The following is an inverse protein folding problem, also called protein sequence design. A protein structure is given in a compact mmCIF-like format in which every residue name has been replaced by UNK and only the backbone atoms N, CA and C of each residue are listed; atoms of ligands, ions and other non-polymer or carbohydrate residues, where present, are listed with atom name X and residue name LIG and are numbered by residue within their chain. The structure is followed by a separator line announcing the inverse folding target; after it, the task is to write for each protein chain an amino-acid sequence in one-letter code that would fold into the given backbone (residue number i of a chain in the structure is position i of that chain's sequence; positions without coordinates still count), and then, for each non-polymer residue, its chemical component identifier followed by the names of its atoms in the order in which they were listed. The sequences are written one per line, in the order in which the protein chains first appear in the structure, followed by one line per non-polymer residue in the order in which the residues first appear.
data_IF_694533535317
#
_entry.id   IF_694533535317
#
_cell.length_a   1.000
_cell.length_b   1.000
_cell.length_c   1.000
_cell.angle_alpha   90.00
_cell.angle_beta   90.00
_cell.angle_gamma   90.00
#
_symmetry.space_group_name_H-M   'P 1'
#
loop_
_entity.id
_entity.type
_entity.pdbx_description
1 polymer ?
#
# COMPACT_ATOMS: atom_id res chain seq x y z
N UNK A 1 2.60 -1.33 12.71
CA UNK A 1 3.44 -1.08 11.76
C UNK A 1 4.68 -2.20 11.03
N UNK A 2 5.92 -1.77 11.05
CA UNK A 2 7.10 -2.89 10.40
C UNK A 2 7.09 -3.78 11.42
N UNK A 3 7.57 -3.73 12.66
CA UNK A 3 7.38 -4.95 13.91
C UNK A 3 6.61 -5.61 13.77
N UNK A 4 5.06 -5.43 13.92
CA UNK A 4 4.18 -6.00 13.77
C UNK A 4 4.03 -7.20 12.04
N UNK A 5 4.61 -6.40 11.21
CA UNK A 5 4.71 -7.47 10.12
C UNK A 5 5.77 -8.35 10.18
N UNK A 6 6.95 -7.97 10.67
CA UNK A 6 8.26 -8.50 10.67
C UNK A 6 7.56 -10.04 11.41
N UNK A 7 7.11 -9.70 13.05
CA UNK A 7 6.84 -10.81 13.87
C UNK A 7 5.93 -11.86 13.28
N UNK A 8 4.64 -11.33 12.30
CA UNK A 8 3.85 -12.19 12.00
C UNK A 8 4.40 -13.00 10.43
N UNK A 9 5.60 -12.84 9.93
CA UNK A 9 6.20 -13.38 8.96
C UNK A 9 7.23 -14.26 9.16
N UNK A 10 8.14 -14.01 10.81
CA UNK A 10 8.73 -14.55 11.34
C UNK A 10 7.83 -16.16 12.09
N UNK A 11 6.57 -15.53 12.21
CA UNK A 11 5.29 -16.54 12.64
C UNK A 11 5.12 -17.92 11.05
N UNK A 12 4.77 -17.12 10.03
CA UNK A 12 4.36 -18.09 9.15
C UNK A 12 5.75 -18.72 8.82
N UNK A 13 6.75 -18.00 8.39
CA UNK A 13 8.32 -18.58 8.49
C UNK A 13 8.21 -20.25 9.14
N UNK A 14 8.00 -20.22 10.75
CA UNK A 14 8.72 -21.19 11.62
C UNK A 14 7.02 -22.70 11.34
N UNK A 15 6.32 -21.43 10.94
CA UNK A 15 5.09 -22.55 11.72
C UNK A 15 4.42 -22.74 10.22
N UNK A 16 4.16 -22.09 9.72
CA UNK A 16 3.50 -22.31 7.73
C UNK A 16 4.51 -22.47 6.52
N UNK A 17 5.37 -22.74 7.03
CA UNK A 17 6.65 -22.22 5.60
C UNK A 17 6.09 -22.61 4.58
N UNK A 18 5.72 -23.69 4.71
CA UNK A 18 4.82 -24.24 2.69
C UNK A 18 3.84 -23.10 2.36
N UNK A 19 3.13 -22.07 3.26
CA UNK A 19 2.28 -21.07 2.38
C UNK A 19 3.32 -20.18 2.20
N UNK A 20 4.23 -19.49 2.40
CA UNK A 20 5.55 -18.90 1.99
C UNK A 20 6.23 -18.96 0.62
N UNK A 21 6.48 -20.68 0.77
CA UNK A 21 7.48 -21.24 -0.50
C UNK A 21 5.66 -21.41 -1.59
N UNK A 22 5.28 -22.12 -1.19
CA UNK A 22 3.90 -21.89 -2.68
C UNK A 22 3.66 -20.86 -2.96
N UNK A 23 3.70 -19.99 -2.73
CA UNK A 23 3.71 -18.24 -2.85
C UNK A 23 1.57 -18.00 -2.79
N UNK A 24 1.82 -18.40 -1.02
CA UNK A 24 0.35 -17.91 -0.60
C UNK A 24 -0.21 -16.60 0.03
N UNK A 25 1.62 -15.95 0.21
CA UNK A 25 1.84 -15.16 1.02
C UNK A 25 2.05 -14.03 0.29
N UNK A 26 1.29 -12.64 1.31
CA UNK A 26 1.55 -11.31 0.25
C UNK A 26 1.01 -10.42 1.45
N UNK A 27 2.29 -9.34 0.82
CA UNK A 27 2.18 -8.10 1.69
C UNK A 27 1.40 -6.81 1.23
N UNK A 28 0.44 -6.52 1.63
CA UNK A 28 -0.18 -5.24 1.00
C UNK A 28 0.74 -3.99 1.09
N UNK A 29 0.96 -3.26 -0.02
CA UNK A 29 1.84 -2.01 0.20
C UNK A 29 1.22 -0.98 0.25
N UNK A 30 1.00 0.11 1.17
CA UNK A 30 -0.12 1.24 1.54
C UNK A 30 0.54 2.05 0.31
N UNK A 31 -0.20 3.38 0.09
CA UNK A 31 0.14 4.08 -0.72
C UNK A 31 0.94 5.33 -0.30
N UNK A 32 1.95 5.99 -0.38
CA UNK A 32 2.74 6.68 0.77
C UNK A 32 2.21 8.14 0.00
N UNK A 33 1.48 8.40 -0.77
CA UNK A 33 0.65 9.97 -1.05
C UNK A 33 -0.99 9.24 -1.77
N UNK A 34 -1.60 10.58 -1.71
CA UNK A 34 -3.02 10.67 -1.76
C UNK A 34 -2.80 12.03 -2.44
N UNK A 35 -3.11 12.85 -4.26
CA UNK A 35 -3.48 13.68 -4.55
C UNK A 35 -5.04 13.85 -5.07
N UNK A 36 -5.15 14.83 -4.59
CA UNK A 36 -6.65 14.99 -4.89
C UNK A 36 -7.11 16.78 -5.45
N UNK A 37 -8.51 16.18 -5.92
CA UNK A 37 -9.11 18.18 -6.07
C UNK A 37 -10.27 17.80 -6.03
N UNK A 38 -11.21 18.77 -5.65
CA UNK A 38 -12.89 18.49 -6.21
C UNK A 38 -13.30 19.60 -6.91
N UNK A 39 -13.74 19.26 -7.82
CA UNK A 39 -14.08 20.25 -9.07
C UNK A 39 -15.53 19.59 -9.41
N UNK A 40 -16.29 20.68 -9.38
CA UNK A 40 -18.03 20.34 -10.29
C UNK A 40 -18.57 19.95 -8.69
N UNK A 41 -18.29 19.96 -7.65
CA UNK A 41 -18.37 18.82 -6.49
C UNK A 41 -18.22 17.51 -6.62
N UNK A 42 -17.23 17.45 -7.61
CA UNK A 42 -16.70 15.46 -8.14
C UNK A 42 -15.32 16.27 -7.36
N UNK A 43 -15.21 14.58 -6.21
CA UNK A 43 -13.66 14.45 -6.24
C UNK A 43 -13.13 13.08 -6.88
N UNK A 44 -11.66 14.45 -7.66
CA UNK A 44 -10.69 13.27 -8.83
C UNK A 44 -9.51 13.35 -7.29
N UNK A 45 -9.17 12.18 -7.75
CA UNK A 45 -8.09 11.28 -6.61
C UNK A 45 -7.43 10.34 -7.24
N UNK A 46 -6.11 10.22 -6.85
CA UNK A 46 -5.21 8.94 -7.63
C UNK A 46 -4.22 8.99 -6.12
N UNK A 47 -4.01 7.75 -6.04
CA UNK A 47 -2.46 7.09 -4.87
C UNK A 47 -1.43 7.00 -5.85
N UNK A 48 -0.59 7.31 -4.86
CA UNK A 48 0.84 7.15 -5.61
C UNK A 48 1.84 6.54 -4.29
N UNK A 49 2.71 5.53 -4.58
CA UNK A 49 3.58 4.75 -3.97
C UNK A 49 5.11 4.84 -4.05
N UNK A 50 5.49 5.88 -4.86
CA UNK A 50 6.39 5.85 -4.98
C UNK A 50 6.44 7.80 -5.50
N UNK A 51 7.71 8.61 -5.62
CA UNK A 51 8.24 9.93 -5.89
C UNK A 51 7.81 9.79 -7.72
N UNK A 52 8.07 8.88 -8.20
CA UNK A 52 7.44 8.93 -9.84
C UNK A 52 6.66 8.56 -9.92
N UNK A 53 5.21 7.80 -9.28
CA UNK A 53 3.84 8.18 -9.43
C UNK A 53 3.11 9.03 -8.53
N UNK A 54 3.76 9.89 -7.98
CA UNK A 54 3.35 11.05 -7.57
C UNK A 54 3.12 12.18 -8.41
N UNK A 55 4.45 12.38 -9.27
CA UNK A 55 4.46 12.79 -10.90
C UNK A 55 3.42 12.88 -11.43
N UNK A 56 3.00 11.65 -12.04
CA UNK A 56 2.11 11.06 -12.35
C UNK A 56 0.75 11.29 -12.29
N UNK A 57 0.76 11.07 -10.72
CA UNK A 57 -0.52 11.52 -9.91
C UNK A 57 -0.89 12.90 -9.51
N UNK A 58 0.01 13.73 -9.99
CA UNK A 58 -0.36 15.27 -10.10
C UNK A 58 -0.86 15.20 -11.76
N UNK A 59 -0.08 14.98 -12.34
CA UNK A 59 -0.38 14.94 -14.23
C UNK A 59 -2.01 14.79 -14.13
N UNK A 60 -2.34 13.31 -13.60
CA UNK A 60 -3.78 12.86 -14.08
C UNK A 60 -4.61 13.70 -12.94
N UNK A 61 -4.85 14.26 -11.80
CA UNK A 61 -5.00 15.25 -11.20
C UNK A 61 -4.98 16.41 -12.06
N UNK A 62 -4.20 17.09 -12.15
CA UNK A 62 -4.47 18.38 -12.99
C UNK A 62 -4.07 19.54 -12.34
N UNK A 63 -4.30 21.13 -12.11
CA UNK A 63 -4.28 21.97 -11.63
C UNK A 63 -4.90 22.38 -10.09
N UNK A 64 -4.86 22.56 -9.75
CA UNK A 64 -5.27 22.76 -7.95
C UNK A 64 -5.05 22.04 -7.21
N UNK A 65 -4.62 21.10 -7.19
CA UNK A 65 -4.34 19.38 -6.33
C UNK A 65 -4.12 20.01 -5.17
N UNK A 66 -4.27 19.06 -4.16
CA UNK A 66 -3.55 19.08 -3.13
C UNK A 66 -3.20 17.28 -2.60
N UNK A 67 -1.80 17.15 -1.65
CA UNK A 67 -1.40 16.55 -1.55
C UNK A 67 -1.55 15.92 0.05
N UNK A 68 -1.92 14.79 0.42
CA UNK A 68 -1.88 13.86 1.57
C UNK A 68 -0.94 12.94 1.70
N UNK A 69 0.17 13.13 2.60
CA UNK A 69 1.30 12.17 2.61
C UNK A 69 0.85 11.64 3.83
N UNK A 70 1.17 10.13 3.98
CA UNK A 70 0.69 9.11 4.69
C UNK A 70 1.74 8.49 5.56
N UNK A 71 1.63 8.68 6.54
CA UNK A 71 3.35 7.89 7.46
C UNK A 71 2.83 6.53 8.21
N UNK A 72 1.69 5.91 7.83
CA UNK A 72 1.05 5.01 8.15
C UNK A 72 -0.84 4.66 7.64
N UNK A 73 -0.80 3.30 7.95
CA UNK A 73 -1.90 2.61 8.02
C UNK A 73 -3.35 3.42 8.39
N UNK A 74 -2.92 3.96 9.95
CA UNK A 74 -3.32 4.85 11.02
C UNK A 74 -3.99 6.24 10.36
N UNK A 75 -3.34 6.73 9.59
CA UNK A 75 -4.17 8.10 9.16
C UNK A 75 -5.19 8.30 7.96
N UNK A 76 -5.35 6.39 7.36
CA UNK A 76 -6.43 6.56 6.55
C UNK A 76 -7.52 5.99 7.10
N UNK A 77 -8.90 6.79 6.25
CA UNK A 77 -10.78 6.63 6.45
C UNK A 77 -10.49 4.66 6.01
N UNK A 78 -11.83 4.55 7.11
CA UNK A 78 -11.97 2.90 6.16
C UNK A 78 -12.38 2.47 4.54
N UNK A 79 -12.87 4.20 3.49
CA UNK A 79 -12.83 4.04 2.49
C UNK A 79 -11.60 4.04 1.94
N UNK A 80 -10.24 4.77 2.47
CA UNK A 80 -8.93 4.93 1.92
C UNK A 80 -8.19 3.58 2.13
N UNK A 81 -8.59 2.83 3.17
CA UNK A 81 -7.53 1.59 3.44
C UNK A 81 -8.44 0.30 2.41
N UNK A 82 -9.77 0.72 2.36
CA UNK A 82 -10.27 -0.51 1.30
C UNK A 82 -10.14 -0.25 -0.29
N UNK A 83 -9.48 0.64 -0.70
CA UNK A 83 -9.49 1.30 -2.25
C UNK A 83 -7.94 0.87 -2.64
N UNK A 84 -6.97 1.11 -0.87
CA UNK A 84 -5.45 0.60 -1.25
C UNK A 84 -5.06 -0.30 -0.75
N UNK A 85 -5.47 -1.31 -0.12
CA UNK A 85 -4.68 -2.77 0.68
C UNK A 85 -5.88 -3.31 0.41
N UNK A 86 -7.18 -3.64 0.13
CA UNK A 86 -8.35 -4.23 -0.09
C UNK A 86 -8.87 -4.85 -1.68
N UNK A 87 -9.19 -3.87 -2.11
CA UNK A 87 -9.87 -4.02 -3.54
C UNK A 87 -8.80 -4.14 -4.36
N UNK A 88 -9.02 -5.46 -4.78
CA UNK A 88 -7.98 -6.86 -5.98
C UNK A 88 -7.51 -5.25 -7.36
N UNK A 89 -8.49 -4.42 -7.53
CA UNK A 89 -8.12 -3.40 -8.82
C UNK A 89 -7.26 -2.73 -8.26
N UNK A 90 -7.29 -2.21 -7.00
CA UNK A 90 -6.62 -1.41 -7.26
C UNK A 90 -5.06 -1.06 -6.36
N UNK A 91 -5.54 -2.38 -5.15
CA UNK A 91 -4.52 -2.63 -4.10
C UNK A 91 -3.18 -2.92 -4.99
N UNK A 92 -1.97 -2.54 -4.09
CA UNK A 92 -0.57 -3.50 -4.77
C UNK A 92 0.13 -4.46 -3.22
N UNK A 93 -0.08 -5.44 -4.06
CA UNK A 93 0.83 -6.44 -2.70
C UNK A 93 1.85 -6.97 -3.53
N UNK A 94 2.94 -7.06 -2.80
CA UNK A 94 4.00 -7.98 -3.17
C UNK A 94 4.20 -9.54 -2.07
N UNK A 95 4.33 -10.28 -3.09
CA UNK A 95 4.45 -11.88 -2.56
C UNK A 95 5.52 -12.14 -1.81
N UNK A 96 5.54 -12.85 -0.74
CA UNK A 96 6.64 -12.85 0.31
C UNK A 96 7.28 -14.65 -0.38
N UNK A 97 8.69 -14.32 -0.49
CA UNK A 97 9.64 -15.66 -0.60
C UNK A 97 10.36 -15.78 1.10
N UNK A 98 10.94 -16.59 0.97
CA UNK A 98 12.20 -16.54 2.43
C UNK A 98 13.40 -15.85 1.85
N UNK A 99 14.06 -15.40 1.08
CA UNK A 99 14.63 -14.28 0.87
C UNK A 99 14.29 -12.87 1.72
N UNK A 100 12.88 -12.66 1.22
CA UNK A 100 12.35 -11.05 2.03
C UNK A 100 11.94 -11.78 3.28
N UNK A 101 11.90 -12.53 3.70
CA UNK A 101 11.39 -12.74 5.35
C UNK A 101 12.62 -12.87 6.06
N UNK A 102 13.98 -13.27 5.38
CA UNK A 102 15.51 -13.37 5.59
C UNK A 102 15.93 -11.76 5.82
N UNK A 103 15.32 -11.07 4.92
CA UNK A 103 16.15 -9.33 4.74
C UNK A 103 15.41 -8.75 5.89
N UNK A 104 14.20 -9.18 6.32
CA UNK A 104 12.97 -8.21 7.51
C UNK A 104 13.71 -8.64 8.71
N UNK A 105 13.84 -10.14 8.62
CA UNK A 105 14.22 -10.67 10.43
C UNK A 105 15.48 -10.73 10.37
#
# INVERSE_FOLDING_TARGET
GAHIQTLLLTFFYHFMRSLITSGHVYVAVPPLYRVYKEENKKLIQEYAWDDKGLEDAKKKVGGGYKINRYKGLGEMDPIQLKETTMDPKTRLLIQVDIVFVHILS
#
